data_IF_476370226884
#
_entry.id   IF_476370226884
#
_cell.length_a   1.000
_cell.length_b   1.000
_cell.length_c   1.000
_cell.angle_alpha   90.00
_cell.angle_beta   90.00
_cell.angle_gamma   90.00
#
_symmetry.space_group_name_H-M   'P 1'
#
loop_
_entity.id
_entity.type
_entity.pdbx_description
1 polymer ?
#
# COMPACT_ATOMS: atom_id res chain seq x y z
N UNK A 1 9.58 -8.21 -22.10
CA UNK A 1 10.98 -7.51 -21.99
C UNK A 1 11.50 -6.91 -23.04
N UNK A 2 10.53 -6.61 -24.12
CA UNK A 2 11.08 -5.37 -25.45
C UNK A 2 10.35 -3.90 -25.43
N UNK A 3 9.14 -3.70 -24.46
CA UNK A 3 9.01 -2.20 -23.73
C UNK A 3 10.20 -1.34 -22.69
N UNK A 4 10.94 -2.40 -22.19
CA UNK A 4 11.86 -1.85 -21.53
C UNK A 4 12.96 -1.31 -22.00
N UNK A 5 12.86 -1.77 -23.29
CA UNK A 5 13.96 -1.65 -24.40
C UNK A 5 13.75 0.33 -25.02
N UNK A 6 12.11 0.08 -25.13
CA UNK A 6 11.51 1.36 -25.78
C UNK A 6 10.91 2.49 -24.98
N UNK A 7 11.27 2.59 -23.80
CA UNK A 7 10.94 3.11 -22.40
C UNK A 7 12.51 4.44 -22.26
N UNK A 8 11.88 5.38 -22.19
CA UNK A 8 13.15 6.32 -21.73
C UNK A 8 13.64 6.00 -20.48
N UNK A 9 14.73 6.45 -20.27
CA UNK A 9 15.51 6.44 -18.72
C UNK A 9 14.81 7.01 -17.62
N UNK A 10 14.44 6.45 -16.53
CA UNK A 10 13.54 6.97 -15.78
C UNK A 10 13.86 8.46 -15.27
N UNK A 11 13.64 9.97 -15.43
CA UNK A 11 14.21 11.44 -14.81
C UNK A 11 14.68 11.23 -13.40
N UNK A 12 13.84 10.30 -12.19
CA UNK A 12 14.01 10.33 -10.80
C UNK A 12 15.55 9.85 -10.79
N UNK A 13 16.05 8.77 -11.54
CA UNK A 13 17.45 7.88 -11.59
C UNK A 13 18.60 8.97 -12.05
N UNK A 14 17.85 9.76 -13.45
CA UNK A 14 19.08 10.49 -13.62
C UNK A 14 19.35 12.04 -13.12
N UNK A 15 18.63 12.37 -12.73
CA UNK A 15 18.95 13.37 -11.29
C UNK A 15 19.75 13.47 -10.39
N UNK A 16 19.25 11.68 -9.58
CA UNK A 16 19.99 11.47 -8.70
C UNK A 16 21.46 10.66 -8.91
N UNK A 17 21.99 10.64 -10.70
CA UNK A 17 22.97 10.16 -10.57
C UNK A 17 23.98 11.61 -11.21
N UNK A 18 23.19 12.71 -11.39
CA UNK A 18 23.55 14.45 -11.32
C UNK A 18 23.83 14.44 -13.24
N UNK A 19 22.82 13.16 -13.80
CA UNK A 19 23.04 14.06 -15.04
C UNK A 19 21.52 14.46 -15.18
N UNK A 20 21.41 15.67 -15.40
CA UNK A 20 20.63 16.89 -15.56
C UNK A 20 19.72 17.25 -16.94
N UNK A 21 20.73 17.00 -17.45
CA UNK A 21 20.23 17.24 -19.60
C UNK A 21 19.80 16.11 -19.95
N UNK A 22 20.34 14.41 -19.80
CA UNK A 22 19.35 14.22 -20.16
C UNK A 22 18.10 13.71 -19.49
N UNK A 23 18.41 14.20 -18.01
CA UNK A 23 16.81 13.97 -17.55
C UNK A 23 16.21 15.05 -17.82
N UNK A 24 16.29 16.36 -18.37
CA UNK A 24 15.50 16.94 -19.30
C UNK A 24 14.89 16.40 -20.56
N UNK A 25 15.92 15.83 -21.13
CA UNK A 25 15.47 14.94 -22.22
C UNK A 25 14.14 13.94 -22.22
N UNK A 26 14.66 13.26 -21.07
CA UNK A 26 13.26 12.19 -20.59
C UNK A 26 12.19 12.76 -19.78
N UNK A 27 12.38 14.13 -19.51
CA UNK A 27 11.42 14.60 -18.89
C UNK A 27 10.16 15.41 -20.22
N UNK A 28 11.35 16.27 -20.90
CA UNK A 28 10.43 16.53 -22.71
C UNK A 28 10.20 15.64 -23.26
N UNK A 29 10.18 14.23 -23.14
CA UNK A 29 9.53 13.69 -24.05
C UNK A 29 8.37 12.52 -23.57
N UNK A 30 8.22 12.67 -21.95
CA UNK A 30 6.94 12.04 -21.50
C UNK A 30 5.71 13.92 -21.50
N UNK A 31 6.63 14.64 -21.69
CA UNK A 31 5.75 16.16 -21.37
C UNK A 31 4.94 16.34 -22.50
N UNK A 32 3.85 16.05 -22.87
CA UNK A 32 2.99 16.73 -23.81
C UNK A 32 2.96 18.20 -23.71
N UNK A 33 3.70 18.88 -24.81
CA UNK A 33 2.92 20.39 -24.64
C UNK A 33 1.67 21.08 -24.61
N UNK A 34 1.20 21.60 -23.88
CA UNK A 34 -0.31 22.12 -23.66
C UNK A 34 -0.06 23.97 -23.65
N UNK A 35 -0.94 24.13 -24.76
CA UNK A 35 -0.53 25.92 -25.66
C UNK A 35 -0.82 26.66 -24.62
N UNK A 36 -0.82 26.46 -23.15
CA UNK A 36 -1.68 27.21 -21.98
C UNK A 36 -0.58 27.30 -20.50
N UNK A 37 -0.06 26.53 -20.76
CA UNK A 37 0.91 26.45 -19.30
C UNK A 37 2.34 26.09 -20.32
N UNK A 38 3.17 27.14 -19.69
CA UNK A 38 4.66 27.26 -19.59
C UNK A 38 5.12 26.29 -19.01
N UNK A 39 5.12 25.14 -18.97
CA UNK A 39 6.19 24.34 -18.43
C UNK A 39 7.24 24.20 -18.56
N UNK A 40 7.72 25.28 -17.34
CA UNK A 40 9.65 25.15 -17.18
C UNK A 40 10.00 24.12 -16.90
N UNK A 41 10.61 23.51 -17.47
CA UNK A 41 12.02 22.35 -17.79
C UNK A 41 12.54 22.32 -16.62
N UNK A 42 13.32 23.42 -16.62
CA UNK A 42 14.27 24.19 -15.17
C UNK A 42 13.70 24.00 -13.75
N UNK A 43 12.35 24.70 -13.61
CA UNK A 43 11.79 24.61 -12.28
C UNK A 43 11.45 22.87 -12.05
N UNK A 44 11.20 22.40 -13.10
CA UNK A 44 10.77 20.93 -12.74
C UNK A 44 11.86 20.06 -12.17
N UNK A 45 12.89 20.08 -13.00
CA UNK A 45 14.34 19.40 -12.87
C UNK A 45 14.48 19.91 -11.17
N UNK A 46 14.53 21.13 -10.85
CA UNK A 46 15.10 21.81 -9.50
C UNK A 46 14.27 21.19 -8.85
N UNK A 47 12.58 20.88 -8.72
CA UNK A 47 11.94 20.34 -7.65
C UNK A 47 12.07 18.81 -7.26
N UNK A 48 12.72 18.21 -8.90
CA UNK A 48 13.39 17.23 -8.17
C UNK A 48 14.25 16.72 -7.84
N UNK A 49 15.76 17.65 -7.83
CA UNK A 49 16.89 17.93 -7.33
C UNK A 49 16.98 18.07 -5.63
N UNK A 50 15.62 18.94 -5.66
CA UNK A 50 15.35 19.65 -3.62
C UNK A 50 14.70 18.30 -2.78
N UNK A 51 13.60 17.23 -3.74
CA UNK A 51 13.27 16.64 -3.47
C UNK A 51 13.96 15.41 -2.99
N UNK A 52 14.99 15.38 -3.83
CA UNK A 52 15.94 14.07 -3.89
C UNK A 52 16.91 14.19 -2.80
N UNK A 53 17.31 15.53 -2.78
CA UNK A 53 18.25 15.97 -1.57
C UNK A 53 17.34 16.13 -0.05
N UNK A 54 16.09 16.09 -0.13
CA UNK A 54 15.27 15.93 1.19
C UNK A 54 14.98 14.20 1.12
N UNK A 55 14.49 13.46 0.32
CA UNK A 55 14.54 12.41 0.39
C UNK A 55 16.03 11.46 1.11
N UNK A 56 17.08 12.28 0.62
CA UNK A 56 18.43 11.75 0.76
C UNK A 56 18.94 11.94 2.45
N UNK A 57 18.42 13.33 3.03
CA UNK A 57 18.64 14.25 4.24
C UNK A 57 18.20 13.07 5.60
N UNK A 58 16.81 13.18 4.82
CA UNK A 58 15.87 12.27 5.66
C UNK A 58 15.65 10.80 5.72
N UNK A 59 16.47 10.35 4.85
CA UNK A 59 16.91 8.68 4.42
C UNK A 59 18.39 8.75 5.18
N UNK A 60 19.20 9.62 5.22
CA UNK A 60 20.73 8.60 5.38
C UNK A 60 21.21 8.52 6.88
N UNK A 61 20.39 8.63 7.50
CA UNK A 61 20.52 7.66 9.04
C UNK A 61 19.02 6.38 9.01
N UNK A 62 18.21 6.21 8.54
CA UNK A 62 17.09 5.59 8.43
C UNK A 62 17.25 4.23 7.61
N UNK A 63 17.30 3.34 8.87
CA UNK A 63 17.58 1.83 8.86
C UNK A 63 16.31 1.58 9.14
N UNK A 64 16.42 -0.05 8.33
CA UNK A 64 14.94 -0.40 8.74
C UNK A 64 14.20 -0.98 10.49
N UNK A 65 15.08 -0.91 10.95
CA UNK A 65 15.24 -1.04 12.53
C UNK A 65 14.67 0.13 12.98
N UNK A 66 14.36 1.23 12.27
CA UNK A 66 13.47 2.47 12.74
C UNK A 66 12.19 2.50 12.51
N UNK A 67 11.71 1.61 11.32
CA UNK A 67 10.30 0.89 11.66
C UNK A 67 9.65 0.22 12.45
N UNK A 68 10.49 -0.26 13.45
CA UNK A 68 10.33 -0.75 14.56
C UNK A 68 10.27 0.02 16.26
N UNK A 69 10.90 1.13 16.04
CA UNK A 69 10.97 2.19 17.49
C UNK A 69 10.11 3.12 17.44
N UNK A 70 8.93 3.29 18.55
CA UNK A 70 8.44 4.97 18.78
C UNK A 70 6.99 4.75 18.00
N UNK A 71 6.28 5.89 17.30
CA UNK A 71 5.21 5.92 16.93
C UNK A 71 5.65 5.01 16.00
N UNK A 72 6.17 5.01 14.69
CA UNK A 72 6.43 3.82 13.58
C UNK A 72 6.29 2.70 13.56
N UNK A 73 6.02 2.03 15.00
CA UNK A 73 6.01 0.75 15.31
C UNK A 73 4.33 0.55 15.33
N UNK A 74 3.46 1.44 16.00
CA UNK A 74 2.30 1.22 15.57
C UNK A 74 2.01 1.30 14.23
N UNK A 75 2.22 2.38 13.32
CA UNK A 75 2.31 2.74 12.20
C UNK A 75 2.48 1.16 10.61
N UNK A 76 3.49 0.85 11.21
CA UNK A 76 4.04 -0.78 10.53
C UNK A 76 3.47 -2.06 11.06
N UNK A 77 2.74 -1.80 12.54
CA UNK A 77 1.88 -2.92 12.44
C UNK A 77 0.60 -2.75 11.65
N UNK A 78 0.11 -1.79 11.77
CA UNK A 78 -0.98 -1.14 10.87
C UNK A 78 -1.17 -1.41 9.13
N UNK A 79 -0.21 -1.32 8.83
CA UNK A 79 0.19 -1.66 7.66
C UNK A 79 0.46 -3.04 6.89
N UNK A 80 1.60 -3.63 7.98
CA UNK A 80 1.54 -4.81 7.65
C UNK A 80 0.63 -5.58 8.22
N UNK A 81 -0.39 -5.63 9.17
CA UNK A 81 -1.94 -6.17 9.44
C UNK A 81 -3.01 -6.23 8.35
N UNK A 82 -2.72 -5.08 7.55
CA UNK A 82 -3.75 -4.54 6.82
C UNK A 82 -3.52 -5.25 5.56
N UNK A 83 -2.40 -5.17 5.11
CA UNK A 83 -1.57 -6.29 4.26
C UNK A 83 -1.48 -7.33 4.26
N UNK A 84 -1.91 -8.14 5.40
CA UNK A 84 -1.67 -9.77 5.71
C UNK A 84 -3.20 -9.82 5.48
N UNK A 85 -4.23 -9.19 5.80
CA UNK A 85 -5.71 -9.40 6.10
C UNK A 85 -5.92 -9.49 4.56
N UNK A 86 -5.54 -8.78 3.67
CA UNK A 86 -5.72 -9.52 2.21
C UNK A 86 -5.36 -10.54 1.76
N UNK A 87 -4.16 -11.08 2.09
CA UNK A 87 -3.64 -12.37 1.90
C UNK A 87 -4.58 -13.41 2.85
N UNK A 88 -4.74 -13.70 3.84
CA UNK A 88 -5.73 -14.15 4.90
C UNK A 88 -7.03 -14.38 4.54
N UNK A 89 -7.68 -13.55 3.85
CA UNK A 89 -8.88 -13.01 3.91
C UNK A 89 -9.60 -13.65 2.35
N UNK A 90 -8.96 -13.55 1.67
CA UNK A 90 -9.27 -14.19 0.35
C UNK A 90 -8.66 -14.77 -1.54
N UNK A 91 -7.11 -14.35 -1.28
CA UNK A 91 -5.98 -15.05 -1.88
C UNK A 91 -6.20 -16.43 -1.83
N UNK A 92 -6.47 -17.14 -1.27
CA UNK A 92 -6.43 -19.00 -1.35
C UNK A 92 -7.57 -19.45 -2.17
N UNK A 93 -8.63 -18.82 -2.04
CA UNK A 93 -10.16 -18.92 -2.25
C UNK A 93 -10.12 -18.66 -4.07
N UNK A 94 -9.20 -17.26 -4.61
CA UNK A 94 -8.66 -17.35 -5.67
C UNK A 94 -7.95 -17.97 -6.40
N UNK A 95 -7.17 -18.38 -5.88
CA UNK A 95 -6.28 -19.89 -6.73
C UNK A 95 -6.97 -20.99 -6.44
N UNK A 96 -7.32 -21.64 -5.23
CA UNK A 96 -7.98 -23.02 -5.57
C UNK A 96 -9.42 -22.99 -5.50
N UNK A 97 -9.82 -21.62 -5.92
CA UNK A 97 -11.56 -21.77 -5.91
C UNK A 97 -12.20 -23.10 -6.85
N UNK A 98 -11.73 -23.29 -8.02
CA UNK A 98 -12.49 -24.45 -8.63
C UNK A 98 -12.59 -26.21 -7.80
N UNK A 99 -11.67 -26.07 -6.92
CA UNK A 99 -11.26 -27.42 -6.10
C UNK A 99 -12.14 -27.29 -5.34
N UNK A 100 -11.86 -26.27 -4.38
CA UNK A 100 -12.64 -26.21 -3.19
C UNK A 100 -14.15 -26.34 -3.62
N UNK A 101 -15.03 -25.57 -5.12
CA UNK A 101 -16.55 -25.66 -5.36
C UNK A 101 -16.37 -27.62 -5.25
N UNK A 102 -15.60 -28.15 -6.10
CA UNK A 102 -15.95 -29.53 -6.49
C UNK A 102 -15.86 -30.05 -5.17
N UNK A 103 -15.14 -29.56 -4.13
CA UNK A 103 -15.30 -30.74 -2.69
C UNK A 103 -16.05 -29.94 -1.85
N UNK A 104 -17.21 -28.75 -2.39
CA UNK A 104 -18.19 -28.66 -1.67
C UNK A 104 -19.58 -29.74 -2.49
N UNK A 105 -19.28 -30.08 -3.96
CA UNK A 105 -20.02 -30.81 -4.33
C UNK A 105 -20.83 -30.67 -5.89
N UNK A 106 -19.83 -29.32 -6.11
CA UNK A 106 -20.18 -29.36 -7.34
C UNK A 106 -19.71 -29.70 -8.85
N UNK A 107 -20.68 -29.55 -9.76
CA UNK A 107 -19.80 -30.20 -11.13
C UNK A 107 -18.79 -29.37 -11.15
N UNK A 108 -17.64 -30.17 -12.03
CA UNK A 108 -16.30 -29.02 -12.43
C UNK A 108 -16.51 -27.93 -13.86
N UNK A 109 -17.68 -28.42 -14.22
CA UNK A 109 -18.25 -27.43 -15.04
C UNK A 109 -19.33 -25.84 -14.44
N UNK A 110 -19.58 -26.01 -13.31
CA UNK A 110 -20.22 -25.18 -12.63
C UNK A 110 -19.03 -24.37 -11.64
N UNK A 111 -18.07 -24.94 -11.05
CA UNK A 111 -16.85 -24.69 -10.55
C UNK A 111 -16.07 -23.99 -11.63
N UNK A 112 -15.67 -24.25 -13.02
CA UNK A 112 -14.80 -23.26 -13.45
C UNK A 112 -15.79 -21.86 -13.66
N UNK A 113 -17.05 -22.44 -14.44
CA UNK A 113 -17.91 -21.37 -14.79
C UNK A 113 -17.82 -19.66 -13.83
N UNK A 114 -18.47 -20.18 -12.43
CA UNK A 114 -18.14 -19.59 -11.35
C UNK A 114 -16.93 -18.79 -11.09
N UNK A 115 -15.52 -19.67 -10.84
CA UNK A 115 -13.86 -18.79 -11.35
C UNK A 115 -14.11 -17.90 -12.44
N UNK A 116 -14.42 -18.32 -13.70
CA UNK A 116 -14.41 -17.32 -14.51
C UNK A 116 -15.21 -16.14 -14.81
N UNK A 117 -16.54 -16.15 -13.99
CA UNK A 117 -17.46 -14.93 -13.27
C UNK A 117 -16.26 -14.37 -12.73
N UNK A 118 -16.02 -14.52 -11.28
CA UNK A 118 -15.30 -14.32 -10.33
C UNK A 118 -14.16 -13.52 -11.00
N UNK A 119 -13.31 -13.90 -11.86
CA UNK A 119 -11.97 -13.27 -12.40
C UNK A 119 -12.81 -12.01 -13.57
N UNK A 120 -13.61 -12.07 -13.96
CA UNK A 120 -14.24 -11.11 -14.82
C UNK A 120 -14.56 -10.19 -14.15
N UNK A 121 -15.27 -9.96 -13.23
CA UNK A 121 -15.55 -9.35 -12.15
C UNK A 121 -14.69 -8.32 -11.98
N UNK A 122 -13.58 -9.09 -11.12
CA UNK A 122 -12.44 -8.90 -10.65
C UNK A 122 -11.48 -7.52 -11.80
N UNK A 123 -11.73 -8.21 -12.97
CA UNK A 123 -11.28 -7.00 -13.81
C UNK A 123 -11.89 -5.79 -14.15
N UNK A 124 -13.10 -6.14 -14.40
CA UNK A 124 -14.01 -4.54 -14.16
C UNK A 124 -14.16 -3.80 -12.94
N UNK A 125 -14.27 -4.59 -11.81
CA UNK A 125 -13.47 -3.71 -10.24
C UNK A 125 -13.00 -2.91 -10.46
N UNK A 126 -11.24 -3.78 -11.14
CA UNK A 126 -10.14 -2.59 -11.43
C UNK A 126 -10.40 -1.53 -12.73
N UNK A 127 -11.45 -2.07 -13.44
CA UNK A 127 -11.53 -0.69 -14.32
C UNK A 127 -11.95 0.59 -13.85
N UNK A 128 -13.00 0.32 -12.71
CA UNK A 128 -14.11 1.18 -12.00
C UNK A 128 -12.91 1.89 -10.80
N UNK A 129 -12.04 0.75 -10.32
CA UNK A 129 -10.96 1.47 -9.06
C UNK A 129 -10.07 2.17 -10.19
N UNK A 130 -9.69 2.38 -11.52
CA UNK A 130 -8.77 3.49 -12.26
C UNK A 130 -9.32 4.54 -12.26
N UNK A 131 -11.29 4.39 -13.01
CA UNK A 131 -12.27 5.45 -12.94
C UNK A 131 -12.20 6.29 -11.69
N UNK A 132 -12.70 5.56 -10.60
CA UNK A 132 -12.51 6.50 -9.29
C UNK A 132 -11.51 6.94 -8.74
N UNK A 133 -10.44 6.31 -9.34
CA UNK A 133 -9.03 7.17 -8.68
C UNK A 133 -8.92 8.48 -9.51
N UNK A 134 -9.19 8.32 -10.51
CA UNK A 134 -9.04 9.75 -11.54
C UNK A 134 -10.09 10.91 -10.86
N UNK A 135 -11.25 10.48 -10.33
CA UNK A 135 -12.26 11.48 -9.88
C UNK A 135 -12.42 12.18 -8.45
N UNK A 136 -11.43 11.19 -7.35
CA UNK A 136 -11.35 10.96 -6.31
C UNK A 136 -9.92 11.33 -6.41
N UNK A 137 -9.30 12.68 -5.99
CA UNK A 137 -7.92 13.12 -5.91
C UNK A 137 -6.91 12.33 -5.17
N UNK A 138 -5.81 12.37 -6.32
CA UNK A 138 -4.64 11.01 -5.74
C UNK A 138 -4.03 11.94 -4.59
N UNK A 139 -4.01 13.20 -3.67
CA UNK A 139 -3.44 13.43 -2.49
C UNK A 139 -3.17 12.62 -1.47
N UNK A 140 -4.25 11.40 -0.99
CA UNK A 140 -4.42 11.12 0.05
C UNK A 140 -3.20 9.38 0.53
N UNK A 141 -3.03 9.03 -0.54
CA UNK A 141 -2.52 7.94 -0.42
C UNK A 141 -0.97 7.37 -0.58
N UNK A 142 -0.33 8.27 -1.27
CA UNK A 142 1.29 8.01 -1.78
C UNK A 142 2.41 8.13 -0.75
N UNK A 143 2.21 8.76 0.48
CA UNK A 143 3.50 8.82 1.41
C UNK A 143 3.65 8.21 2.41
N UNK A 144 2.72 6.88 2.77
CA UNK A 144 3.25 6.29 3.96
C UNK A 144 4.54 5.74 3.76
N UNK A 145 5.70 6.39 4.41
CA UNK A 145 7.33 5.76 4.23
C UNK A 145 7.13 4.56 3.30
N UNK A 146 7.68 4.75 2.18
CA UNK A 146 7.95 3.60 1.11
C UNK A 146 8.35 2.50 1.66
N UNK A 147 9.51 2.61 2.64
CA UNK A 147 10.45 1.48 3.27
C UNK A 147 9.25 0.91 4.39
N UNK A 148 8.14 1.66 4.98
CA UNK A 148 6.78 0.76 5.57
C UNK A 148 6.28 -0.23 4.88
N UNK A 149 5.50 0.45 3.48
CA UNK A 149 4.76 -0.19 2.67
C UNK A 149 5.71 -1.23 2.09
N UNK A 150 6.80 -1.12 1.29
CA UNK A 150 7.81 -2.57 1.42
C UNK A 150 8.10 -3.37 2.61
N UNK A 151 8.12 -3.05 3.19
CA UNK A 151 8.00 -4.26 4.84
C UNK A 151 6.59 -4.76 4.49
N UNK A 152 5.59 -4.32 4.44
CA UNK A 152 3.97 -4.68 4.79
C UNK A 152 4.06 -5.69 3.32
N UNK A 153 4.39 -5.16 2.52
CA UNK A 153 4.33 -6.33 1.05
C UNK A 153 5.00 -7.38 0.71
N UNK A 154 6.20 -7.56 1.58
CA UNK A 154 7.64 -8.33 1.79
C UNK A 154 6.33 -9.39 3.06
N UNK A 155 5.68 -8.95 4.02
CA UNK A 155 4.80 -9.78 4.89
C UNK A 155 3.45 -9.95 4.08
N UNK A 156 2.93 -9.54 3.31
CA UNK A 156 2.19 -9.92 2.21
C UNK A 156 2.36 -11.12 1.28
N UNK A 157 3.33 -11.20 0.96
CA UNK A 157 3.93 -12.56 0.06
C UNK A 157 4.20 -13.32 0.73
N UNK A 158 5.22 -13.46 2.11
CA UNK A 158 5.28 -14.22 3.03
C UNK A 158 4.26 -15.27 3.81
N UNK A 159 3.07 -14.28 3.98
CA UNK A 159 1.53 -14.48 4.09
C UNK A 159 1.06 -15.66 2.96
N UNK A 160 1.02 -14.42 2.08
CA UNK A 160 0.50 -15.44 0.44
C UNK A 160 1.07 -16.89 0.37
N UNK A 161 2.61 -17.00 0.17
CA UNK A 161 3.25 -18.26 0.64
C UNK A 161 2.76 -19.60 1.56
N UNK A 162 2.79 -19.25 2.88
CA UNK A 162 2.16 -19.79 3.53
C UNK A 162 0.22 -20.33 3.63
N UNK A 163 -0.54 -18.72 2.90
CA UNK A 163 -1.50 -19.32 2.78
C UNK A 163 -1.90 -20.25 1.60
N UNK A 164 -1.00 -20.53 0.34
CA UNK A 164 -0.76 -21.18 -0.52
C UNK A 164 -0.30 -22.45 -0.26
N UNK A 165 0.50 -22.57 0.89
CA UNK A 165 0.75 -23.69 1.73
C UNK A 165 -0.49 -25.09 2.07
N UNK A 166 -0.95 -24.10 3.09
CA UNK A 166 -1.97 -24.51 4.06
C UNK A 166 -2.95 -24.94 2.82
N UNK A 167 -3.61 -23.96 2.36
CA UNK A 167 -5.10 -24.34 1.27
C UNK A 167 -4.84 -25.87 0.51
N UNK A 168 -3.32 -25.93 -0.26
CA UNK A 168 -3.02 -27.11 -0.81
C UNK A 168 -3.05 -28.13 -0.09
N UNK A 169 -2.83 -28.10 1.38
CA UNK A 169 -2.72 -29.17 2.57
C UNK A 169 -4.01 -29.51 2.44
N UNK A 170 -4.74 -28.73 3.14
CA UNK A 170 -5.98 -28.62 3.10
C UNK A 170 -7.33 -29.53 2.21
N UNK A 171 -7.06 -29.04 0.89
CA UNK A 171 -7.62 -29.29 -0.10
C UNK A 171 -6.94 -30.66 -1.01
N UNK A 172 -5.98 -30.79 -0.25
CA UNK A 172 -4.74 -32.06 -0.76
C UNK A 172 -5.90 -33.71 -0.27
N UNK A 173 -6.14 -34.58 -1.26
CA UNK A 173 -6.87 -36.09 -0.88
C UNK A 173 -6.00 -36.80 0.27
N UNK A 174 -4.21 -36.47 -0.29
CA UNK A 174 -3.96 -37.33 0.82
C UNK A 174 -3.19 -36.61 1.81
N UNK A 175 -3.64 -35.65 1.99
CA UNK A 175 -2.94 -34.78 2.97
C UNK A 175 -4.23 -34.86 4.30
N UNK A 176 -4.73 -33.14 4.69
CA UNK A 176 -6.30 -32.75 5.64
C UNK A 176 -7.14 -33.33 5.27
N UNK A 177 -7.25 -33.18 3.71
CA UNK A 177 -8.71 -33.12 3.43
C UNK A 177 -9.68 -32.90 4.12
N UNK A 178 -9.94 -32.13 4.54
CA UNK A 178 -10.91 -30.71 4.76
C UNK A 178 -11.70 -30.59 3.94
N UNK A 179 -11.51 -30.54 2.42
CA UNK A 179 -12.83 -30.21 1.78
C UNK A 179 -12.86 -28.78 2.03
N UNK A 180 -14.91 -29.11 1.86
CA UNK A 180 -14.95 -27.70 2.01
C UNK A 180 -15.14 -27.02 3.61
N UNK A 181 -14.81 -28.22 4.55
CA UNK A 181 -14.89 -27.47 6.07
C UNK A 181 -13.62 -26.26 6.37
N UNK A 182 -12.65 -26.42 5.09
CA UNK A 182 -11.26 -25.48 5.30
C UNK A 182 -12.34 -23.92 4.67
N UNK A 183 -13.55 -23.15 4.49
CA UNK A 183 -14.13 -21.88 4.21
C UNK A 183 -14.11 -22.27 5.98
N UNK A 184 -14.58 -22.93 6.97
CA UNK A 184 -15.15 -22.19 8.34
C UNK A 184 -13.63 -21.85 8.95
N UNK A 185 -12.30 -22.64 8.90
CA UNK A 185 -11.10 -22.41 8.80
C UNK A 185 -10.75 -20.79 8.93
N UNK A 186 -10.59 -20.63 7.24
CA UNK A 186 -10.56 -19.16 6.60
C UNK A 186 -11.80 -17.97 7.15
N UNK A 187 -12.58 -18.55 7.48
CA UNK A 187 -13.72 -17.46 7.52
C UNK A 187 -13.62 -17.01 9.08
N UNK A 188 -13.48 -18.47 10.38
CA UNK A 188 -12.55 -17.70 11.12
C UNK A 188 -11.50 -16.98 11.60
N UNK A 189 -10.51 -17.31 10.73
CA UNK A 189 -9.71 -16.21 10.41
C UNK A 189 -9.77 -14.74 9.99
N UNK A 190 -10.70 -14.68 8.87
CA UNK A 190 -11.10 -13.27 8.70
C UNK A 190 -11.88 -12.89 9.60
N UNK A 191 -12.70 -13.27 10.39
CA UNK A 191 -13.39 -13.03 11.56
C UNK A 191 -12.49 -12.48 12.87
N UNK A 192 -11.28 -12.80 12.77
CA UNK A 192 -9.86 -12.36 13.38
C UNK A 192 -9.52 -11.38 12.94
N UNK A 193 -9.30 -11.00 12.54
CA UNK A 193 -8.80 -9.85 11.39
C UNK A 193 -9.62 -9.03 11.09
N UNK A 194 -10.85 -9.38 11.31
CA UNK A 194 -11.86 -8.29 10.80
C UNK A 194 -12.54 -7.52 12.36
N UNK A 195 -12.57 -8.30 13.26
CA UNK A 195 -12.43 -7.96 14.85
C UNK A 195 -10.72 -6.76 15.60
N UNK A 196 -9.67 -7.47 14.52
CA UNK A 196 -8.84 -6.51 14.60
C UNK A 196 -8.50 -5.51 14.11
N UNK A 197 -8.97 -4.95 12.62
CA UNK A 197 -9.09 -3.82 12.45
C UNK A 197 -10.48 -2.76 12.71
N UNK A 198 -11.11 -3.45 13.21
CA UNK A 198 -11.93 -2.81 14.22
C UNK A 198 -11.59 -1.98 15.51
N UNK A 199 -10.90 -2.69 16.29
CA UNK A 199 -9.90 -2.22 17.12
C UNK A 199 -8.89 -1.31 17.24
N UNK A 200 -8.08 -1.67 16.11
CA UNK A 200 -6.60 -1.11 15.85
C UNK A 200 -6.43 -0.17 14.33
N UNK A 201 -7.59 0.10 13.73
CA UNK A 201 -7.27 0.57 12.67
C UNK A 201 -8.12 2.09 12.57
N UNK A 202 -7.47 3.16 12.75
CA UNK A 202 -7.87 4.84 12.69
C UNK A 202 -8.50 4.89 11.87
N UNK A 203 -9.99 5.58 12.16
CA UNK A 203 -10.05 6.37 10.88
C UNK A 203 -9.30 7.42 10.45
N UNK A 204 -9.23 7.43 9.60
CA UNK A 204 -7.86 8.36 8.87
C UNK A 204 -8.59 9.54 7.81
N UNK A 205 -10.49 9.63 8.20
CA UNK A 205 -11.31 10.28 7.21
C UNK A 205 -11.02 11.73 7.35
N UNK A 206 -10.74 12.47 6.31
CA UNK A 206 -10.71 13.57 6.92
C UNK A 206 -9.69 14.31 7.25
N UNK A 207 -8.18 13.55 7.47
CA UNK A 207 -7.29 14.35 8.59
C UNK A 207 -6.37 14.32 7.10
N UNK A 208 -5.74 15.28 7.50
CA UNK A 208 -3.87 15.52 6.73
C UNK A 208 -3.33 14.72 7.41
N UNK A 209 -2.25 14.78 6.74
CA UNK A 209 -0.69 13.57 6.53
C UNK A 209 0.04 14.21 8.49
N UNK A 210 0.16 15.47 8.29
CA UNK A 210 0.73 16.11 9.14
C UNK A 210 -0.20 15.85 10.64
N UNK A 211 -1.26 16.14 10.38
CA UNK A 211 -2.24 15.72 11.70
C UNK A 211 -1.75 14.45 11.86
N UNK A 212 -2.36 13.59 11.20
CA UNK A 212 -2.35 12.25 11.45
C UNK A 212 -1.01 11.70 12.25
N UNK A 213 0.32 12.57 11.87
CA UNK A 213 1.37 12.17 12.15
C UNK A 213 1.75 12.63 14.03
N UNK A 214 0.80 13.90 13.73
CA UNK A 214 1.10 14.39 15.26
C UNK A 214 -0.02 13.46 16.03
N UNK A 215 -0.71 12.83 15.77
CA UNK A 215 -2.16 11.85 16.70
C UNK A 215 -0.92 10.69 16.67
N UNK A 216 -0.07 10.26 15.88
CA UNK A 216 0.18 9.01 15.87
C UNK A 216 1.81 8.97 16.98
N UNK A 217 1.98 10.50 16.96
CA UNK A 217 3.44 10.65 18.16
C UNK A 217 2.76 10.87 19.48
N UNK A 218 1.76 11.44 19.60
CA UNK A 218 1.26 11.55 20.87
C UNK A 218 0.14 10.12 21.35
N UNK A 219 0.60 9.41 20.36
CA UNK A 219 0.45 7.78 21.11
C UNK A 219 -1.91 8.08 21.10
N UNK A 220 -2.09 8.64 20.67
CA UNK A 220 -3.91 9.16 20.94
C UNK A 220 -4.40 8.11 20.35
N UNK A 221 -5.56 7.75 21.14
CA UNK A 221 -6.56 5.93 20.94
C UNK A 221 -7.00 5.81 19.20
N UNK A 222 -7.08 4.87 19.00
CA UNK A 222 -7.40 4.90 17.62
C UNK A 222 -8.67 5.40 17.54
N UNK A 223 -9.69 5.27 18.41
CA UNK A 223 -10.91 6.10 18.17
C UNK A 223 -10.97 7.40 18.44
N UNK A 224 -10.58 8.11 18.80
CA UNK A 224 -10.06 9.64 19.03
C UNK A 224 -9.27 10.57 18.09
N UNK A 225 -8.89 9.18 16.98
CA UNK A 225 -8.91 10.61 15.81
C UNK A 225 -9.75 10.99 15.04
N UNK A 226 -9.88 12.18 15.40
CA UNK A 226 -10.46 13.36 15.07
C UNK A 226 -10.12 14.62 14.72
N UNK A 227 -10.87 15.53 13.97
CA UNK A 227 -9.86 16.93 13.51
C UNK A 227 -10.12 17.87 14.56
N UNK A 228 -10.93 17.30 15.75
CA UNK A 228 -10.67 18.26 16.96
C UNK A 228 -9.73 18.25 17.85
N UNK A 229 -8.92 16.62 18.15
CA UNK A 229 -7.98 16.19 18.33
C UNK A 229 -6.80 16.63 17.67
N UNK A 230 -6.47 16.75 16.62
CA UNK A 230 -5.73 17.21 15.55
C UNK A 230 -5.57 18.70 16.11
N UNK A 231 -6.68 19.70 16.02
CA UNK A 231 -6.78 20.83 16.23
C UNK A 231 -6.01 21.11 17.52
N UNK A 232 -6.27 20.45 18.40
CA UNK A 232 -5.71 20.84 19.78
C UNK A 232 -4.16 20.57 19.98
N UNK A 233 -3.42 19.77 19.08
CA UNK A 233 -2.35 19.20 18.85
C UNK A 233 -1.59 20.32 18.10
N UNK A 234 -2.28 20.83 17.14
CA UNK A 234 -1.66 22.02 16.04
C UNK A 234 -0.36 23.08 16.77
N UNK A 235 -0.84 23.54 18.29
CA UNK A 235 -0.19 25.06 18.62
C UNK A 235 0.88 23.98 19.15
N UNK A 236 1.65 22.62 19.54
CA UNK A 236 2.75 22.22 19.64
C UNK A 236 3.59 22.03 18.53
N UNK A 237 2.93 21.87 17.52
CA UNK A 237 3.83 22.06 16.05
C UNK A 237 4.68 23.31 15.94
N UNK A 238 3.98 24.18 16.31
CA UNK A 238 4.73 25.79 15.99
C UNK A 238 5.43 26.14 16.89
N UNK A 239 5.61 25.68 18.13
CA UNK A 239 6.55 25.59 19.18
C UNK A 239 7.64 24.26 19.10
N UNK A 240 7.44 23.41 18.44
CA UNK A 240 8.78 22.23 17.77
C UNK A 240 9.33 22.82 16.51
N UNK A 241 8.68 23.26 15.31
CA UNK A 241 8.99 23.96 14.11
C UNK A 241 10.19 25.47 14.56
N UNK A 242 9.72 25.73 16.03
CA UNK A 242 10.44 27.01 15.76
C UNK A 242 12.09 26.91 16.87
N UNK A 243 11.80 25.51 17.23
CA UNK A 243 13.40 24.97 17.54
C UNK A 243 14.12 24.59 16.81
N UNK A 244 14.61 25.90 16.53
CA UNK A 244 15.90 25.09 15.49
C UNK A 244 16.52 24.05 16.04
N UNK A 245 17.15 23.09 14.78
CA UNK A 245 17.67 21.66 14.81
C UNK A 245 18.95 22.19 15.59
N UNK A 246 19.29 21.25 16.69
CA UNK A 246 20.02 21.38 17.28
C UNK A 246 21.58 20.69 16.64
N UNK A 247 22.43 21.69 16.79
CA UNK A 247 23.96 22.00 16.19
C UNK A 247 24.91 20.49 16.45
#
# INVERSE_FOLDING_TARGET
MTGTYLAPESPWWLVRHGRYEEAKKAVSSMTTPQADVEFDLDAHIETMRVTTQFERENSAGAHYWDCFRGSNLRRTEIACVAWLTQAFAGTPFMGFGVQFMIQAGLSARHGFAMNLRQTGLGLLGCILAMWVLTRFGRRTIYLLRIKTVAFARACYNAGGFITNVIMSRMLGKNAWNWGAKSGFFWAGLAGLFFAWTWFRLPEAKGLTYAELDLLFEHKTRTRGFSQQAADMLKPELEEVGTRKPLS
#
